data_IF_737068964107
#
_entry.id   IF_737068964107
#
_cell.length_a   1.000
_cell.length_b   1.000
_cell.length_c   1.000
_cell.angle_alpha   90.00
_cell.angle_beta   90.00
_cell.angle_gamma   90.00
#
_symmetry.space_group_name_H-M   'P 1'
#
loop_
_entity.id
_entity.type
_entity.pdbx_description
1 polymer ?
#
# COMPACT_ATOMS: atom_id res chain seq x y z
N UNK A 1 24.12 -8.88 30.39
CA UNK A 1 24.20 -7.68 29.81
C UNK A 1 26.02 -7.24 30.56
N UNK A 2 26.70 -6.99 29.52
CA UNK A 2 28.37 -6.71 29.75
C UNK A 2 28.11 -5.31 30.43
N UNK A 3 28.47 -4.73 31.25
CA UNK A 3 28.24 -3.05 31.15
C UNK A 3 29.68 -2.56 30.90
N UNK A 4 29.57 -1.71 30.41
CA UNK A 4 30.95 -0.36 29.36
C UNK A 4 31.07 0.50 30.34
N UNK A 5 31.98 0.61 30.73
CA UNK A 5 32.11 2.33 31.10
C UNK A 5 32.87 3.32 30.48
N UNK A 6 33.16 4.78 31.05
CA UNK A 6 33.99 5.49 30.12
C UNK A 6 34.90 5.93 30.87
N UNK A 7 36.38 5.70 30.51
CA UNK A 7 37.66 6.25 31.07
C UNK A 7 37.91 7.52 30.38
N UNK A 8 38.09 8.67 30.97
CA UNK A 8 38.82 9.82 30.22
C UNK A 8 40.76 9.38 30.62
N UNK A 9 41.18 9.53 29.60
CA UNK A 9 42.85 9.80 29.79
C UNK A 9 43.11 11.14 30.68
N UNK A 10 44.04 11.41 30.82
CA UNK A 10 44.19 12.28 32.41
C UNK A 10 45.13 13.47 31.31
N UNK A 11 46.08 12.43 30.06
CA UNK A 11 46.93 13.52 29.29
C UNK A 11 46.17 14.12 28.17
N UNK A 12 45.16 13.46 27.46
CA UNK A 12 44.41 13.77 26.28
C UNK A 12 42.99 14.07 26.19
N UNK A 13 42.69 13.58 27.25
CA UNK A 13 41.15 14.01 27.36
C UNK A 13 40.45 12.91 27.21
N UNK A 14 40.70 12.31 26.35
CA UNK A 14 40.07 11.61 25.39
C UNK A 14 39.32 10.23 26.36
N UNK A 15 38.45 9.97 25.84
CA UNK A 15 37.37 8.69 26.62
C UNK A 15 37.19 7.60 25.51
N UNK A 16 37.81 6.46 26.95
CA UNK A 16 38.10 5.24 26.33
C UNK A 16 36.91 4.27 26.75
N UNK A 17 36.01 3.28 25.86
CA UNK A 17 35.43 2.26 26.23
C UNK A 17 36.17 1.33 26.91
N UNK A 18 35.78 1.05 28.39
CA UNK A 18 36.21 -0.41 29.20
C UNK A 18 35.40 -1.47 29.67
N UNK A 19 35.61 -2.38 29.81
CA UNK A 19 35.06 -3.35 30.64
C UNK A 19 35.01 -3.93 32.21
N UNK A 20 34.70 -4.45 33.13
CA UNK A 20 35.38 -5.01 33.86
C UNK A 20 35.86 -5.99 34.36
N UNK A 21 35.66 -6.28 32.79
CA UNK A 21 36.86 -7.67 33.09
C UNK A 21 38.19 -7.15 32.31
N UNK A 22 38.22 -6.36 31.66
CA UNK A 22 39.76 -4.99 31.90
C UNK A 22 40.60 -4.60 32.89
N UNK A 23 39.53 -4.35 34.12
CA UNK A 23 40.08 -4.13 34.67
C UNK A 23 41.83 -4.73 35.58
N UNK A 24 42.62 -3.38 36.20
CA UNK A 24 44.07 -4.31 36.14
C UNK A 24 45.21 -4.69 35.00
N UNK A 25 44.64 -4.48 33.65
CA UNK A 25 45.14 -4.41 32.29
C UNK A 25 45.45 -2.76 32.39
N UNK A 26 46.58 -2.70 31.30
CA UNK A 26 46.84 -1.16 30.95
C UNK A 26 46.53 -1.40 29.37
N UNK A 27 46.34 -0.17 28.73
CA UNK A 27 45.80 0.18 27.73
C UNK A 27 46.28 1.25 27.22
N UNK A 28 46.64 1.08 25.76
CA UNK A 28 47.68 2.61 24.82
C UNK A 28 46.33 3.21 24.87
N UNK A 29 46.54 4.53 25.02
CA UNK A 29 45.65 5.57 24.55
C UNK A 29 46.17 5.79 23.19
N UNK A 30 45.63 6.57 22.23
CA UNK A 30 45.59 7.36 21.13
C UNK A 30 47.14 8.31 20.80
N UNK A 31 46.85 8.39 22.52
CA UNK A 31 48.09 9.89 22.69
C UNK A 31 49.32 9.28 22.79
N UNK A 32 49.69 7.94 22.94
CA UNK A 32 51.04 6.64 23.45
C UNK A 32 50.65 6.85 24.25
N UNK A 33 50.08 7.32 25.32
CA UNK A 33 50.30 6.87 26.90
C UNK A 33 49.54 5.52 27.38
N UNK A 34 50.64 4.82 28.56
CA UNK A 34 49.98 3.81 29.05
C UNK A 34 49.20 4.02 29.93
N UNK A 35 48.02 3.62 29.88
CA UNK A 35 47.21 3.97 31.20
C UNK A 35 47.12 2.56 31.80
N UNK A 36 46.73 2.62 33.14
CA UNK A 36 46.14 1.83 34.05
C UNK A 36 45.06 1.62 34.22
N UNK A 37 44.31 0.50 33.84
CA UNK A 37 42.49 0.70 34.26
C UNK A 37 42.73 0.28 35.39
N UNK A 38 41.60 1.26 36.10
CA UNK A 38 41.62 1.29 37.47
C UNK A 38 40.66 -0.25 38.22
N UNK A 39 40.80 -0.50 39.41
CA UNK A 39 40.30 -1.79 39.69
C UNK A 39 38.65 -1.60 39.58
N UNK A 40 38.07 -2.75 39.89
CA UNK A 40 36.88 -3.71 39.45
C UNK A 40 35.83 -2.52 40.39
N UNK A 41 36.13 -2.07 41.58
CA UNK A 41 35.65 -1.02 42.72
C UNK A 41 35.90 0.33 42.33
N UNK A 42 36.70 0.93 41.56
CA UNK A 42 36.59 2.30 40.82
C UNK A 42 36.19 2.49 39.62
N UNK A 43 36.18 1.03 38.85
CA UNK A 43 35.60 0.80 36.97
C UNK A 43 34.01 1.29 37.53
N UNK A 44 33.16 0.66 39.02
CA UNK A 44 31.63 0.61 39.28
C UNK A 44 31.80 2.78 39.89
N UNK A 45 32.18 3.27 39.70
CA UNK A 45 32.23 4.86 40.27
C UNK A 45 32.48 5.44 39.08
N UNK A 46 32.86 5.13 37.70
CA UNK A 46 32.77 5.73 36.31
C UNK A 46 31.51 5.92 36.10
N UNK A 47 31.16 6.74 35.29
CA UNK A 47 30.09 6.97 34.87
C UNK A 47 29.30 5.79 33.71
N UNK A 48 28.40 4.61 34.01
CA UNK A 48 27.65 3.72 32.92
C UNK A 48 27.75 4.48 31.97
N UNK A 49 27.98 3.73 30.79
CA UNK A 49 27.37 4.21 29.23
C UNK A 49 25.80 4.05 29.04
N UNK A 50 25.05 3.69 30.10
CA UNK A 50 23.66 3.69 30.20
C UNK A 50 23.28 5.35 30.20
N UNK A 51 24.04 5.52 30.78
CA UNK A 51 23.28 7.36 30.79
C UNK A 51 23.22 8.09 29.65
N UNK A 52 24.10 7.99 28.92
CA UNK A 52 23.83 8.68 26.83
C UNK A 52 22.74 7.19 26.33
N UNK A 53 21.66 7.01 26.86
CA UNK A 53 21.57 6.66 25.35
C UNK A 53 21.12 7.59 24.32
N UNK A 54 22.44 7.56 23.39
CA UNK A 54 22.37 8.66 21.99
C UNK A 54 20.70 8.16 21.76
N UNK A 55 19.79 8.62 21.61
CA UNK A 55 18.69 8.41 21.65
C UNK A 55 18.63 8.54 19.96
N UNK A 56 18.96 7.93 19.10
CA UNK A 56 18.96 8.02 18.18
C UNK A 56 17.68 8.44 17.55
N UNK A 57 16.87 9.64 17.83
CA UNK A 57 15.71 10.21 17.54
C UNK A 57 15.74 10.14 15.38
N UNK A 58 14.10 9.31 15.23
CA UNK A 58 14.70 8.54 14.59
C UNK A 58 14.49 9.83 13.13
N UNK A 59 15.83 9.84 12.81
CA UNK A 59 15.46 11.15 11.73
C UNK A 59 14.64 10.22 10.46
N UNK A 60 13.72 11.41 10.07
CA UNK A 60 13.05 11.49 8.62
C UNK A 60 13.65 11.74 7.65
N UNK A 61 14.36 10.59 6.90
CA UNK A 61 15.16 10.85 5.49
C UNK A 61 13.98 11.26 4.45
N UNK A 62 14.57 11.91 3.74
CA UNK A 62 13.37 12.24 2.22
C UNK A 62 12.87 10.79 1.85
N UNK A 63 13.86 9.89 2.22
CA UNK A 63 13.68 8.56 1.57
C UNK A 63 12.27 7.91 2.23
N UNK A 64 12.62 7.60 3.57
CA UNK A 64 11.02 7.33 4.43
C UNK A 64 10.03 8.37 3.97
N UNK A 65 9.91 9.59 3.98
CA UNK A 65 9.12 10.34 3.42
C UNK A 65 8.68 10.14 1.97
N UNK A 66 9.23 9.59 0.82
CA UNK A 66 8.89 9.45 -0.76
C UNK A 66 8.28 8.01 -0.60
N UNK A 67 8.82 7.02 0.06
CA UNK A 67 8.43 5.43 0.24
C UNK A 67 6.49 5.36 0.89
N UNK A 68 6.53 6.74 1.90
CA UNK A 68 5.47 6.74 3.04
C UNK A 68 4.09 7.24 1.73
N UNK A 69 4.70 8.29 0.85
CA UNK A 69 3.84 8.95 0.37
C UNK A 69 3.56 7.56 -1.09
N UNK A 70 4.38 7.04 -1.35
CA UNK A 70 3.99 6.74 -2.56
C UNK A 70 2.75 5.50 -2.00
N UNK A 71 2.92 4.54 -0.81
CA UNK A 71 1.88 3.80 -0.13
C UNK A 71 0.74 4.09 0.05
N UNK A 72 0.65 5.44 0.56
CA UNK A 72 -0.70 6.49 0.90
C UNK A 72 -1.17 6.67 -0.15
N UNK A 73 -0.81 7.04 -1.56
CA UNK A 73 -1.27 7.13 -3.08
C UNK A 73 -1.79 5.91 -3.45
N UNK A 74 -0.99 4.93 -3.41
CA UNK A 74 -1.57 3.49 -3.53
C UNK A 74 -2.72 3.04 -3.14
N UNK A 75 -2.61 3.10 -1.84
CA UNK A 75 -3.83 2.77 -0.63
C UNK A 75 -5.02 3.23 -0.85
N UNK A 76 -4.96 4.42 -0.84
CA UNK A 76 -5.84 5.58 -1.29
C UNK A 76 -6.83 5.31 -3.17
N UNK A 77 -6.05 5.27 -4.00
CA UNK A 77 -6.05 4.82 -5.01
C UNK A 77 -7.13 3.98 -5.18
N UNK A 78 -6.33 2.85 -4.79
CA UNK A 78 -6.63 1.50 -4.59
C UNK A 78 -8.34 1.06 -4.07
N UNK A 79 -8.25 1.50 -3.14
CA UNK A 79 -9.43 1.57 -1.96
C UNK A 79 -10.66 1.34 -2.66
N UNK A 80 -11.35 2.66 -3.38
CA UNK A 80 -12.47 2.72 -4.19
C UNK A 80 -12.39 1.05 -5.07
N UNK A 81 -11.29 1.45 -6.02
CA UNK A 81 -11.52 0.44 -6.61
C UNK A 81 -11.86 -1.38 -6.69
N UNK A 82 -11.36 -1.52 -5.27
CA UNK A 82 -11.41 -3.22 -4.61
C UNK A 82 -13.04 -2.69 -4.19
N UNK A 83 -12.84 -1.97 -3.62
CA UNK A 83 -15.05 -1.42 -2.94
C UNK A 83 -16.05 -1.78 -4.15
N UNK A 84 -15.40 -1.17 -5.36
CA UNK A 84 -16.54 -1.06 -6.82
C UNK A 84 -16.54 -2.61 -6.81
N UNK A 85 -15.29 -3.44 -7.15
CA UNK A 85 -15.43 -4.57 -8.00
C UNK A 85 -16.07 -5.65 -6.26
N UNK A 86 -16.04 -5.62 -5.43
CA UNK A 86 -16.50 -5.92 -4.28
C UNK A 86 -18.13 -5.79 -4.22
N UNK A 87 -18.47 -5.08 -4.47
CA UNK A 87 -19.55 -4.52 -4.67
C UNK A 87 -20.66 -3.99 -6.39
N UNK A 88 -20.02 -5.05 -7.25
CA UNK A 88 -20.59 -4.92 -8.75
C UNK A 88 -22.13 -6.01 -8.23
N UNK A 89 -22.54 -5.25 -8.80
CA UNK A 89 -24.26 -6.31 -9.09
C UNK A 89 -23.84 -7.05 -10.35
N UNK A 90 -24.62 -8.19 -9.56
CA UNK A 90 -24.49 -9.09 -11.10
C UNK A 90 -25.78 -8.72 -11.85
N UNK A 91 -25.10 -9.21 -13.43
CA UNK A 91 -26.06 -9.31 -14.30
C UNK A 91 -27.33 -9.81 -13.97
N UNK A 92 -28.10 -9.04 -14.73
CA UNK A 92 -29.74 -9.65 -14.40
C UNK A 92 -29.75 -10.68 -15.08
N UNK A 93 -30.50 -11.79 -14.07
CA UNK A 93 -30.49 -13.37 -15.26
C UNK A 93 -32.38 -12.61 -15.72
N UNK A 94 -32.37 -12.77 -17.23
CA UNK A 94 -33.60 -12.86 -17.99
C UNK A 94 -33.97 -13.69 -17.37
N UNK A 95 -35.36 -14.03 -16.76
CA UNK A 95 -36.63 -15.26 -16.93
C UNK A 95 -37.27 -15.41 -17.69
N UNK A 96 -36.23 -16.30 -18.55
CA UNK A 96 -36.81 -16.95 -20.43
C UNK A 96 -37.90 -17.32 -19.61
N UNK A 97 -38.06 -18.31 -19.47
CA UNK A 97 -39.81 -18.62 -19.01
C UNK A 97 -40.60 -17.92 -19.01
N UNK A 98 -40.81 -16.89 -18.18
CA UNK A 98 -41.74 -15.57 -18.24
C UNK A 98 -41.79 -14.95 -18.98
N UNK A 99 -40.31 -14.49 -19.39
CA UNK A 99 -40.60 -13.30 -20.82
C UNK A 99 -40.88 -13.76 -22.22
N UNK A 100 -41.09 -15.65 -22.35
CA UNK A 100 -41.52 -16.72 -23.20
C UNK A 100 -43.33 -16.00 -22.83
N UNK A 101 -43.68 -16.23 -21.99
CA UNK A 101 -45.16 -16.25 -21.33
C UNK A 101 -45.90 -15.01 -21.31
N UNK A 102 -44.87 -13.61 -21.07
CA UNK A 102 -45.48 -12.83 -21.80
C UNK A 102 -45.74 -12.09 -23.01
N UNK A 103 -44.91 -12.75 -23.79
CA UNK A 103 -44.58 -12.65 -25.22
C UNK A 103 -45.77 -13.29 -26.12
N UNK A 104 -46.20 -14.27 -25.30
CA UNK A 104 -46.87 -15.46 -26.10
C UNK A 104 -48.66 -14.69 -25.82
N UNK A 105 -48.60 -14.27 -24.31
CA UNK A 105 -49.42 -13.19 -24.41
C UNK A 105 -50.13 -12.01 -25.70
N UNK A 106 -49.07 -11.28 -24.95
CA UNK A 106 -49.14 -10.21 -25.92
C UNK A 106 -49.26 -10.28 -27.77
N UNK A 107 -48.67 -11.49 -27.99
CA UNK A 107 -48.89 -12.10 -29.16
C UNK A 107 -50.78 -12.62 -29.38
N UNK A 108 -51.13 -13.24 -28.54
CA UNK A 108 -52.49 -13.78 -28.43
C UNK A 108 -53.42 -12.70 -28.58
N UNK A 109 -53.19 -11.45 -28.12
CA UNK A 109 -54.09 -10.36 -27.82
C UNK A 109 -54.30 -9.76 -29.18
N UNK A 110 -53.13 -9.77 -29.92
CA UNK A 110 -52.86 -8.86 -31.02
C UNK A 110 -53.65 -9.34 -32.45
N UNK A 111 -54.23 -8.16 -32.60
CA UNK A 111 -54.87 -8.95 -34.01
C UNK A 111 -54.33 -8.87 -35.35
N UNK A 112 -54.53 -10.13 -36.13
CA UNK A 112 -53.69 -10.53 -37.14
C UNK A 112 -53.25 -9.66 -38.05
N UNK A 113 -53.92 -8.73 -38.56
CA UNK A 113 -53.30 -7.73 -39.42
C UNK A 113 -52.41 -6.77 -38.42
N UNK A 114 -52.45 -6.46 -37.45
CA UNK A 114 -50.99 -6.18 -36.70
C UNK A 114 -49.76 -6.67 -36.27
N UNK A 115 -49.98 -8.35 -36.23
CA UNK A 115 -49.05 -9.00 -35.79
C UNK A 115 -48.18 -9.03 -37.06
N UNK A 116 -48.67 -9.41 -38.58
CA UNK A 116 -48.23 -9.21 -39.84
C UNK A 116 -47.23 -7.39 -40.13
N UNK A 117 -47.69 -6.29 -39.88
CA UNK A 117 -47.20 -5.24 -39.37
C UNK A 117 -46.12 -5.12 -38.61
N UNK A 118 -46.11 -5.88 -37.61
CA UNK A 118 -45.31 -6.01 -36.45
C UNK A 118 -44.00 -6.79 -37.26
N UNK A 119 -43.89 -8.03 -37.32
CA UNK A 119 -43.05 -8.98 -38.13
C UNK A 119 -42.88 -8.17 -39.27
N UNK A 120 -43.32 -7.85 -40.16
CA UNK A 120 -42.88 -6.97 -41.78
C UNK A 120 -41.47 -5.74 -40.60
N UNK A 121 -42.12 -4.62 -39.79
CA UNK A 121 -41.65 -3.52 -39.54
C UNK A 121 -40.52 -4.01 -39.16
N UNK A 122 -40.65 -5.00 -37.80
CA UNK A 122 -39.64 -4.92 -36.73
C UNK A 122 -38.61 -6.29 -36.47
N UNK A 123 -39.28 -7.45 -37.31
CA UNK A 123 -38.45 -8.82 -37.46
C UNK A 123 -38.19 -8.97 -38.96
N UNK A 124 -38.83 -8.55 -39.70
CA UNK A 124 -37.75 -9.12 -41.07
C UNK A 124 -36.94 -8.32 -41.36
N UNK A 125 -37.30 -6.90 -41.51
CA UNK A 125 -36.23 -5.32 -41.33
C UNK A 125 -34.89 -5.76 -40.34
N UNK A 126 -35.39 -5.82 -39.20
CA UNK A 126 -34.07 -5.74 -38.18
C UNK A 126 -33.45 -7.00 -37.93
N UNK A 127 -34.13 -8.51 -38.31
CA UNK A 127 -34.01 -9.81 -37.97
C UNK A 127 -34.19 -9.90 -36.29
N UNK A 128 -33.80 -10.85 -36.23
CA UNK A 128 -34.19 -11.62 -34.43
C UNK A 128 -32.64 -10.78 -33.91
N UNK A 129 -32.71 -9.32 -33.90
CA UNK A 129 -32.11 -8.76 -32.95
C UNK A 129 -32.53 -9.11 -31.38
N UNK A 130 -30.96 -8.98 -31.03
CA UNK A 130 -31.37 -9.12 -29.27
C UNK A 130 -31.88 -7.74 -28.49
N UNK A 131 -32.93 -7.91 -28.12
CA UNK A 131 -33.56 -6.48 -27.54
C UNK A 131 -33.25 -6.41 -26.01
N UNK A 132 -31.97 -5.81 -25.79
CA UNK A 132 -31.83 -5.29 -24.05
C UNK A 132 -32.99 -4.73 -23.42
N UNK A 133 -33.47 -5.21 -22.55
CA UNK A 133 -34.05 -4.99 -21.43
C UNK A 133 -33.91 -3.72 -20.64
N UNK A 134 -34.37 -2.67 -20.37
CA UNK A 134 -34.82 -1.45 -19.53
C UNK A 134 -33.59 -1.76 -18.24
N UNK A 135 -33.34 -3.57 -17.73
CA UNK A 135 -32.49 -3.15 -16.49
C UNK A 135 -31.02 -3.48 -17.06
N UNK A 136 -30.96 -4.43 -18.46
CA UNK A 136 -29.77 -4.25 -18.95
C UNK A 136 -28.99 -3.38 -19.33
N UNK A 137 -29.72 -2.05 -19.80
CA UNK A 137 -29.51 -1.15 -20.71
C UNK A 137 -28.67 -0.02 -18.97
N UNK A 138 -29.76 -0.93 -18.14
CA UNK A 138 -29.26 -0.21 -16.86
C UNK A 138 -27.92 -0.36 -16.38
N UNK A 139 -27.92 -1.63 -16.26
CA UNK A 139 -26.54 -2.41 -16.23
C UNK A 139 -25.47 -1.99 -16.78
N UNK A 140 -25.40 -2.07 -18.12
CA UNK A 140 -24.69 -1.64 -19.15
C UNK A 140 -24.13 -0.32 -18.77
N UNK A 141 -24.60 0.44 -19.00
CA UNK A 141 -24.61 2.26 -18.20
C UNK A 141 -23.62 2.18 -17.15
N UNK A 142 -24.35 1.67 -15.94
CA UNK A 142 -23.29 1.25 -14.58
C UNK A 142 -22.10 0.39 -15.00
N UNK A 143 -21.96 -0.37 -15.63
CA UNK A 143 -20.97 -0.88 -16.13
C UNK A 143 -19.69 -0.34 -16.81
N UNK A 144 -19.86 0.55 -17.51
CA UNK A 144 -19.44 1.13 -18.41
C UNK A 144 -18.71 2.55 -17.45
N UNK A 145 -19.48 3.23 -16.66
CA UNK A 145 -18.96 4.07 -15.95
C UNK A 145 -17.97 3.29 -14.90
N UNK A 146 -18.45 2.47 -14.00
CA UNK A 146 -17.45 1.83 -13.07
C UNK A 146 -16.05 1.15 -13.63
N UNK A 147 -16.24 0.85 -14.70
CA UNK A 147 -14.69 0.01 -15.48
C UNK A 147 -14.24 1.27 -15.73
N UNK A 148 -14.57 2.24 -15.83
CA UNK A 148 -13.67 3.43 -16.40
C UNK A 148 -12.65 3.73 -15.14
N UNK A 149 -13.68 4.15 -13.83
CA UNK A 149 -13.23 4.28 -12.38
C UNK A 149 -12.19 3.76 -11.93
N UNK A 150 -12.55 2.08 -12.16
CA UNK A 150 -12.09 1.40 -11.46
C UNK A 150 -10.35 1.02 -12.35
N UNK A 151 -10.43 1.37 -13.42
CA UNK A 151 -8.90 1.51 -14.28
C UNK A 151 -7.89 2.82 -13.99
N UNK A 152 -8.92 3.68 -13.58
CA UNK A 152 -8.50 4.89 -13.02
C UNK A 152 -7.89 4.85 -12.02
N UNK A 153 -8.63 3.54 -10.75
CA UNK A 153 -7.84 3.74 -9.39
C UNK A 153 -6.95 2.77 -9.34
N UNK A 154 -6.90 1.45 -10.51
CA UNK A 154 -5.69 0.58 -10.44
C UNK A 154 -4.67 1.21 -11.22
N UNK A 155 -4.59 2.28 -12.02
CA UNK A 155 -3.68 3.27 -12.74
C UNK A 155 -3.05 3.81 -11.83
N UNK A 156 -3.73 4.27 -10.77
CA UNK A 156 -3.49 5.27 -9.69
C UNK A 156 -2.40 4.82 -8.58
N UNK A 157 -2.96 3.79 -8.66
CA UNK A 157 -2.18 2.87 -7.37
C UNK A 157 -0.79 2.14 -8.05
N UNK A 158 -1.13 2.09 -9.05
CA UNK A 158 0.49 1.79 -9.85
C UNK A 158 1.66 2.38 -9.67
N UNK A 159 1.31 3.98 -9.94
CA UNK A 159 1.47 5.20 -9.80
C UNK A 159 2.00 5.52 -8.40
N UNK A 160 1.72 5.14 -7.04
CA UNK A 160 1.80 5.41 -6.27
C UNK A 160 2.82 4.46 -5.94
N UNK A 161 2.91 2.68 -6.65
CA UNK A 161 3.93 1.68 -5.88
C UNK A 161 4.96 2.20 -6.75
N UNK A 162 5.37 2.71 -8.04
CA UNK A 162 6.07 3.09 -8.56
C UNK A 162 6.80 4.44 -8.16
N UNK A 163 6.50 5.22 -7.59
CA UNK A 163 7.04 6.21 -6.03
C UNK A 163 7.49 5.79 -5.28
N UNK A 164 6.96 4.91 -4.55
CA UNK A 164 7.77 3.91 -3.63
C UNK A 164 9.05 3.25 -3.96
N UNK A 165 8.18 2.36 -4.48
CA UNK A 165 10.06 1.53 -5.17
C UNK A 165 10.96 2.76 -6.07
N UNK A 166 10.35 4.01 -6.50
CA UNK A 166 12.09 4.79 -6.48
C UNK A 166 12.21 5.22 -5.77
N UNK A 167 11.29 5.31 -4.24
CA UNK A 167 12.12 6.17 -3.05
C UNK A 167 12.97 5.04 -2.63
N UNK A 168 12.33 3.66 -2.65
CA UNK A 168 13.25 2.73 -1.70
C UNK A 168 14.89 2.30 -3.00
N UNK A 169 14.74 3.03 -4.27
CA UNK A 169 16.11 3.17 -5.06
C UNK A 169 17.15 4.12 -4.92
N UNK A 170 16.57 5.30 -4.22
CA UNK A 170 17.13 6.27 -3.92
C UNK A 170 18.50 6.37 -2.81
N UNK A 171 19.23 6.06 -3.17
CA UNK A 171 20.87 5.72 -2.78
C UNK A 171 21.01 6.68 -0.95
N UNK A 172 21.67 6.73 -0.04
CA UNK A 172 21.75 7.19 1.27
C UNK A 172 21.96 8.90 0.49
N UNK A 173 21.47 9.71 0.75
CA UNK A 173 21.60 10.84 0.54
C UNK A 173 22.76 11.02 1.82
N UNK A 174 24.21 11.06 1.24
CA UNK A 174 25.33 11.46 2.16
C UNK A 174 24.85 13.02 2.72
N UNK A 175 24.10 13.02 3.85
CA UNK A 175 24.20 14.57 4.17
C UNK A 175 25.82 14.40 5.36
#
# INVERSE_FOLDING_TARGET
MIEKYLLPCPQCKATHEIQPSQAGSTLVCDCGEHLELPTIRQIRQLEPISAATVSEQPEWSARKGTILAGICLALLSATPGVYWVATWPNQPTRDVPRSIEQATQLIGEMPVDRSWLYWYNEIDIRGLAYSLSSEEVEYQQLAERRTMFCYASFAGAAVGLMIALGGAFMGPTTQ
#
